data_IF_290152955931
#
_entry.id   IF_290152955931
#
_cell.length_a   1.000
_cell.length_b   1.000
_cell.length_c   1.000
_cell.angle_alpha   90.00
_cell.angle_beta   90.00
_cell.angle_gamma   90.00
#
_symmetry.space_group_name_H-M   'P 1'
#
loop_
_entity.id
_entity.type
_entity.pdbx_description
1 polymer ?
#
# COMPACT_ATOMS: atom_id res chain seq x y z
N UNK A 1 -14.75 -39.58 -14.61
CA UNK A 1 -15.92 -38.83 -14.25
C UNK A 1 -16.36 -38.61 -12.27
N UNK A 2 -16.76 -39.60 -11.92
CA UNK A 2 -16.77 -40.00 -10.78
C UNK A 2 -16.35 -39.41 -9.46
N UNK A 3 -14.34 -39.30 -9.85
CA UNK A 3 -13.78 -38.35 -8.76
C UNK A 3 -14.05 -37.10 -8.88
N UNK A 4 -14.75 -36.46 -9.86
CA UNK A 4 -15.19 -34.74 -10.21
C UNK A 4 -16.14 -34.16 -9.53
N UNK A 5 -17.50 -35.16 -9.48
CA UNK A 5 -17.96 -34.63 -8.88
C UNK A 5 -18.09 -34.22 -7.01
N UNK A 6 -17.26 -35.08 -6.05
CA UNK A 6 -17.63 -34.65 -4.90
C UNK A 6 -16.54 -33.13 -4.67
N UNK A 7 -15.69 -32.86 -5.96
CA UNK A 7 -14.95 -31.26 -5.92
C UNK A 7 -16.02 -30.48 -6.53
N UNK A 8 -16.95 -30.89 -7.32
CA UNK A 8 -17.60 -29.86 -7.42
C UNK A 8 -19.24 -29.03 -6.53
N UNK A 9 -19.18 -30.75 -5.58
CA UNK A 9 -19.95 -30.71 -4.44
C UNK A 9 -19.02 -29.95 -3.34
N UNK A 10 -18.11 -29.83 -3.21
CA UNK A 10 -17.29 -29.08 -1.76
C UNK A 10 -17.11 -27.80 -2.20
N UNK A 11 -16.88 -27.88 -3.53
CA UNK A 11 -17.00 -26.09 -4.17
C UNK A 11 -18.08 -25.70 -4.36
N UNK A 12 -19.23 -25.93 -4.57
CA UNK A 12 -20.68 -25.30 -4.63
C UNK A 12 -20.86 -25.00 -2.91
N UNK A 13 -21.04 -25.84 -1.87
CA UNK A 13 -20.82 -25.71 -0.24
C UNK A 13 -20.05 -24.65 -0.54
N UNK A 14 -18.83 -24.58 -0.96
CA UNK A 14 -17.67 -23.45 -0.25
C UNK A 14 -18.25 -22.30 -1.21
N UNK A 15 -18.66 -22.18 -2.00
CA UNK A 15 -19.36 -20.93 -2.60
C UNK A 15 -20.44 -20.47 -1.89
N UNK A 16 -21.36 -21.25 -1.65
CA UNK A 16 -22.50 -20.64 -0.65
C UNK A 16 -21.67 -20.34 0.91
N UNK A 17 -21.23 -20.90 1.23
CA UNK A 17 -20.63 -20.17 2.95
C UNK A 17 -19.48 -19.15 2.83
N UNK A 18 -19.07 -18.64 1.54
CA UNK A 18 -18.14 -17.90 1.06
C UNK A 18 -19.40 -16.59 0.86
N UNK A 19 -20.92 -16.77 0.61
CA UNK A 19 -21.98 -15.78 0.42
C UNK A 19 -22.56 -15.37 1.21
N UNK A 20 -22.28 -16.47 2.25
CA UNK A 20 -23.13 -16.37 3.57
C UNK A 20 -22.24 -15.48 4.56
N UNK A 21 -21.11 -15.84 4.71
CA UNK A 21 -20.09 -15.17 5.56
C UNK A 21 -19.55 -13.65 5.43
N UNK A 22 -20.07 -12.90 6.71
CA UNK A 22 -19.97 -11.85 6.92
C UNK A 22 -19.21 -11.13 6.69
N UNK A 23 -17.58 -11.59 6.76
CA UNK A 23 -16.18 -11.23 7.10
C UNK A 23 -15.70 -11.22 5.18
N UNK A 24 -16.08 -11.34 4.36
CA UNK A 24 -16.06 -11.00 2.89
C UNK A 24 -16.77 -9.74 2.55
N UNK A 25 -17.96 -9.49 3.24
CA UNK A 25 -19.17 -8.42 2.60
C UNK A 25 -18.32 -6.98 3.57
N UNK A 26 -17.64 -7.62 4.96
CA UNK A 26 -16.96 -6.28 5.90
C UNK A 26 -15.67 -5.96 4.87
N UNK A 27 -14.67 -6.98 4.40
CA UNK A 27 -13.78 -6.74 3.20
C UNK A 27 -13.78 -5.84 1.97
N UNK A 28 -14.95 -6.22 1.87
CA UNK A 28 -15.60 -5.18 0.44
C UNK A 28 -15.87 -3.66 0.70
N UNK A 29 -16.58 -4.14 1.91
CA UNK A 29 -17.37 -1.97 2.81
C UNK A 29 -15.96 -1.72 3.09
N UNK A 30 -14.77 -2.28 3.73
CA UNK A 30 -14.19 -1.49 4.16
C UNK A 30 -12.75 -0.60 3.68
N UNK A 31 -12.81 -1.85 1.81
CA UNK A 31 -12.07 -1.28 0.56
C UNK A 31 -12.78 0.17 0.16
N UNK A 32 -13.97 -0.36 -0.26
CA UNK A 32 -14.88 0.79 -0.29
C UNK A 32 -14.80 2.14 0.29
N UNK A 33 -14.67 2.09 1.53
CA UNK A 33 -14.73 3.35 2.32
C UNK A 33 -13.20 4.13 2.41
N UNK A 34 -12.03 2.90 2.20
CA UNK A 34 -10.96 3.41 2.03
C UNK A 34 -10.61 4.13 0.88
N UNK A 35 -11.17 3.68 -0.12
CA UNK A 35 -11.44 4.72 -1.70
C UNK A 35 -11.83 5.83 -1.41
N UNK A 36 -13.26 5.45 -1.17
CA UNK A 36 -14.19 6.93 -1.09
C UNK A 36 -13.22 7.91 0.11
N UNK A 37 -12.86 7.46 1.20
CA UNK A 37 -11.94 8.72 2.21
C UNK A 37 -10.40 9.25 0.90
N UNK A 38 -10.10 8.51 0.22
CA UNK A 38 -8.98 8.63 -0.38
C UNK A 38 -9.80 9.80 -1.54
N UNK A 39 -10.36 9.50 -2.32
CA UNK A 39 -11.12 10.90 -3.22
C UNK A 39 -11.43 11.88 -2.34
N UNK A 40 -11.93 11.93 -0.94
CA UNK A 40 -12.28 13.08 -0.32
C UNK A 40 -11.35 13.68 0.23
N UNK A 41 -10.22 13.33 0.60
CA UNK A 41 -8.76 13.74 0.61
C UNK A 41 -8.34 14.22 -0.73
N UNK A 42 -8.41 13.71 -1.94
CA UNK A 42 -7.90 14.23 -3.22
C UNK A 42 -8.76 15.68 -3.44
N UNK A 43 -10.00 15.54 -3.64
CA UNK A 43 -11.21 16.68 -3.48
C UNK A 43 -10.45 18.42 -2.79
N UNK A 44 -10.41 18.03 -1.53
CA UNK A 44 -9.47 18.70 -0.26
C UNK A 44 -7.92 19.29 -0.28
N UNK A 45 -7.33 18.30 -1.14
CA UNK A 45 -6.57 18.63 -1.56
C UNK A 45 -6.20 19.95 -2.94
N UNK A 46 -6.54 18.67 -3.41
CA UNK A 46 -6.57 19.25 -5.09
C UNK A 46 -7.55 19.82 -5.62
N UNK A 47 -9.25 19.83 -5.13
CA UNK A 47 -10.13 20.43 -5.40
C UNK A 47 -10.74 19.69 -6.78
N UNK A 48 -9.57 18.89 -7.04
CA UNK A 48 -10.41 18.12 -8.43
C UNK A 48 -10.46 16.24 -7.75
N UNK A 49 -11.00 15.46 -8.87
CA UNK A 49 -10.89 14.09 -8.52
C UNK A 49 -9.91 13.25 -9.72
N UNK A 50 -9.12 12.87 -9.13
CA UNK A 50 -8.12 12.10 -9.58
C UNK A 50 -8.51 10.57 -10.05
N UNK A 51 -8.90 9.63 -8.98
CA UNK A 51 -9.50 8.40 -9.00
C UNK A 51 -11.11 7.98 -9.00
N UNK A 52 -11.41 7.29 -9.10
CA UNK A 52 -12.91 7.07 -9.05
C UNK A 52 -12.67 5.79 -7.78
N UNK A 53 -13.87 6.18 -6.72
CA UNK A 53 -13.45 5.17 -5.96
C UNK A 53 -14.17 3.72 -6.16
N UNK A 54 -15.50 3.97 -7.02
CA UNK A 54 -16.41 2.70 -7.25
C UNK A 54 -15.51 2.31 -8.60
N UNK A 55 -14.65 2.85 -9.21
CA UNK A 55 -14.33 1.70 -10.43
C UNK A 55 -12.59 1.31 -9.56
N UNK A 56 -12.21 1.39 -8.67
CA UNK A 56 -10.87 1.23 -7.64
C UNK A 56 -11.45 0.12 -6.97
N UNK A 57 -12.74 0.40 -6.12
CA UNK A 57 -13.39 -0.94 -5.60
C UNK A 57 -13.81 -2.18 -6.58
N UNK A 58 -13.87 -1.69 -7.49
CA UNK A 58 -14.83 -2.78 -8.56
C UNK A 58 -13.19 -3.43 -9.03
N UNK A 59 -12.31 -2.93 -9.42
CA UNK A 59 -10.60 -3.22 -9.81
C UNK A 59 -10.56 -4.59 -8.12
N UNK A 60 -10.44 -3.99 -7.18
CA UNK A 60 -9.75 -4.21 -6.01
C UNK A 60 -10.72 -5.62 -5.97
N UNK A 61 -11.84 -5.81 -6.19
CA UNK A 61 -12.72 -6.92 -5.53
C UNK A 61 -12.27 -8.09 -7.09
N UNK A 62 -12.59 -7.43 -8.56
CA UNK A 62 -12.20 -8.12 -8.94
C UNK A 62 -11.05 -9.13 -9.38
N UNK A 63 -9.95 -8.21 -9.12
CA UNK A 63 -8.53 -8.75 -8.54
C UNK A 63 -8.34 -9.88 -7.72
N UNK A 64 -9.07 -9.28 -6.55
CA UNK A 64 -8.83 -10.43 -5.37
C UNK A 64 -9.80 -11.28 -5.86
N UNK A 65 -10.44 -11.76 -6.32
CA UNK A 65 -11.37 -13.08 -6.97
C UNK A 65 -10.25 -13.37 -8.11
N UNK A 66 -9.40 -12.58 -8.92
CA UNK A 66 -8.41 -14.03 -9.44
C UNK A 66 -7.01 -14.15 -8.91
N UNK A 67 -6.34 -13.54 -8.08
CA UNK A 67 -5.53 -13.95 -7.01
C UNK A 67 -5.88 -15.05 -5.97
N UNK A 68 -7.10 -14.74 -5.38
CA UNK A 68 -7.73 -15.75 -4.85
C UNK A 68 -7.96 -17.32 -5.21
N UNK A 69 -8.44 -16.96 -6.48
CA UNK A 69 -8.40 -18.42 -7.08
C UNK A 69 -7.26 -19.01 -7.83
N UNK A 70 -6.57 -18.69 -8.10
CA UNK A 70 -4.80 -18.70 -8.70
C UNK A 70 -4.32 -19.33 -6.92
N UNK A 71 -4.30 -18.68 -5.62
CA UNK A 71 -3.51 -18.93 -4.63
C UNK A 71 -4.57 -20.35 -4.26
N UNK A 72 -5.77 -20.34 -4.13
CA UNK A 72 -6.59 -21.67 -3.86
C UNK A 72 -6.21 -22.50 -4.91
N UNK A 73 -6.06 -22.59 -6.00
CA UNK A 73 -5.56 -23.89 -7.13
C UNK A 73 -3.71 -24.36 -6.62
N UNK A 74 -3.63 -23.21 -6.20
CA UNK A 74 -1.86 -23.19 -6.09
C UNK A 74 -1.81 -24.27 -4.93
N UNK A 75 -2.50 -23.76 -3.58
CA UNK A 75 -2.44 -24.66 -2.48
C UNK A 75 -3.24 -25.74 -2.20
N UNK A 76 -4.36 -25.95 -3.15
CA UNK A 76 -4.86 -27.61 -3.36
C UNK A 76 -4.00 -28.08 -4.41
N UNK A 77 -2.97 -27.73 -5.15
CA UNK A 77 -1.91 -28.52 -6.02
C UNK A 77 -1.05 -29.12 -5.37
N UNK A 78 -0.46 -28.16 -3.98
CA UNK A 78 0.72 -28.53 -3.13
C UNK A 78 -0.04 -29.84 -2.65
N UNK A 79 -1.77 -29.54 -1.92
CA UNK A 79 -2.69 -30.72 -1.09
C UNK A 79 -1.99 -29.97 0.77
N UNK A 80 -1.58 -28.43 0.52
CA UNK A 80 -1.56 -28.12 1.69
C UNK A 80 -3.12 -27.92 2.30
N UNK A 81 -3.24 -27.76 3.17
CA UNK A 81 -4.46 -28.32 4.27
C UNK A 81 -4.06 -27.43 6.06
N UNK A 82 -5.56 -27.44 5.90
CA UNK A 82 -5.92 -26.28 7.50
C UNK A 82 -6.78 -26.96 7.75
N UNK A 83 -6.78 -26.82 9.46
CA UNK A 83 -7.46 -27.53 10.65
C UNK A 83 -8.27 -26.42 10.92
N UNK A 84 -9.60 -26.40 11.62
CA UNK A 84 -10.46 -25.88 12.15
C UNK A 84 -9.08 -24.55 13.41
N UNK A 85 -8.33 -25.37 14.20
CA UNK A 85 -7.85 -25.04 15.26
C UNK A 85 -6.87 -23.94 14.41
N UNK A 86 -6.27 -24.37 13.16
CA UNK A 86 -5.81 -23.32 12.37
C UNK A 86 -5.70 -22.55 11.70
N UNK A 87 -7.46 -22.33 11.36
CA UNK A 87 -8.16 -20.81 11.30
C UNK A 87 -8.58 -20.26 12.38
N UNK A 88 -9.17 -21.06 13.24
CA UNK A 88 -9.42 -20.00 14.64
C UNK A 88 -7.88 -19.55 15.47
N UNK A 89 -6.85 -20.07 15.19
CA UNK A 89 -5.64 -19.57 15.42
C UNK A 89 -5.61 -18.51 15.03
N UNK A 90 -5.14 -18.31 13.53
CA UNK A 90 -5.08 -17.55 12.82
C UNK A 90 -5.71 -16.07 12.68
N UNK A 91 -6.99 -16.46 13.37
CA UNK A 91 -8.09 -15.14 13.36
C UNK A 91 -7.61 -14.40 14.33
N UNK A 92 -7.95 -15.34 15.67
CA UNK A 92 -7.17 -14.89 16.83
C UNK A 92 -5.68 -14.42 16.53
N UNK A 93 -4.71 -14.91 16.04
CA UNK A 93 -3.36 -14.17 16.20
C UNK A 93 -3.58 -13.05 15.42
N UNK A 94 -4.68 -12.94 14.31
CA UNK A 94 -4.33 -11.46 13.66
C UNK A 94 -4.73 -10.43 14.22
N UNK A 95 -6.03 -10.52 14.82
CA UNK A 95 -7.16 -9.70 15.56
C UNK A 95 -6.09 -9.25 16.83
N UNK A 96 -5.57 -10.05 17.27
CA UNK A 96 -4.27 -9.36 18.74
C UNK A 96 -3.19 -9.08 17.94
N UNK A 97 -2.82 -8.63 17.28
CA UNK A 97 -1.90 -7.98 16.25
C UNK A 97 -2.49 -6.65 16.09
N UNK A 98 -3.49 -6.86 15.21
CA UNK A 98 -4.43 -5.82 14.54
C UNK A 98 -4.42 -5.03 15.81
N UNK A 99 -4.76 -4.92 17.18
CA UNK A 99 -4.92 -4.41 18.16
C UNK A 99 -3.70 -3.66 18.50
N UNK A 100 -2.90 -4.37 18.62
CA UNK A 100 -1.13 -3.63 18.48
C UNK A 100 -0.69 -2.15 17.19
N UNK A 101 -1.06 -2.59 16.37
CA UNK A 101 -1.24 -1.87 14.82
C UNK A 101 -1.94 -2.76 14.03
N UNK A 102 -2.47 -1.83 13.80
CA UNK A 102 -3.79 -2.33 12.10
C UNK A 102 -2.93 -3.27 10.88
N UNK A 103 -1.54 -2.33 10.47
CA UNK A 103 -1.02 -2.82 9.61
C UNK A 103 -0.14 -4.92 9.93
N UNK A 104 -0.70 -5.21 11.06
CA UNK A 104 -0.26 -6.34 11.61
C UNK A 104 -1.04 -7.31 11.52
N UNK A 105 -2.46 -7.25 10.65
CA UNK A 105 -3.37 -7.68 10.15
C UNK A 105 -3.06 -8.64 9.15
N UNK A 106 -1.68 -8.02 8.24
CA UNK A 106 -1.14 -8.89 7.29
C UNK A 106 -1.28 -9.96 7.59
N UNK A 107 -1.33 -11.78 7.43
CA UNK A 107 -1.05 -12.88 6.98
C UNK A 107 0.14 -12.94 7.71
N UNK A 108 0.93 -12.88 6.90
CA UNK A 108 2.40 -12.94 7.58
C UNK A 108 2.99 -12.91 8.54
N UNK A 109 2.55 -11.67 9.30
CA UNK A 109 2.44 -11.81 10.73
C UNK A 109 1.55 -12.29 11.49
N UNK A 110 0.73 -12.77 11.32
CA UNK A 110 -0.21 -14.06 12.16
C UNK A 110 0.53 -15.27 12.22
N UNK A 111 0.89 -15.98 11.15
CA UNK A 111 1.54 -16.82 10.71
C UNK A 111 3.01 -17.11 11.36
N UNK A 112 3.50 -16.22 11.51
CA UNK A 112 5.04 -15.68 11.43
C UNK A 112 5.02 -15.93 13.03
N UNK A 113 4.00 -15.31 13.90
CA UNK A 113 3.59 -15.32 15.05
C UNK A 113 3.61 -16.23 15.74
N UNK A 114 2.73 -17.29 15.12
CA UNK A 114 1.96 -18.51 15.44
C UNK A 114 3.16 -19.28 15.47
N UNK A 115 4.50 -19.33 14.16
CA UNK A 115 5.17 -20.40 13.96
C UNK A 115 6.48 -20.06 15.17
N UNK A 116 6.69 -18.66 15.10
CA UNK A 116 7.44 -18.84 16.39
C UNK A 116 7.10 -18.91 17.82
N UNK A 117 5.63 -18.65 18.28
CA UNK A 117 4.98 -19.63 19.43
C UNK A 117 5.12 -21.29 19.36
N UNK A 118 4.82 -21.19 18.74
CA UNK A 118 4.67 -23.18 18.56
C UNK A 118 6.41 -23.33 18.48
N UNK A 119 7.15 -23.25 18.29
CA UNK A 119 8.53 -23.13 18.14
C UNK A 119 8.60 -23.09 19.77
N UNK A 120 8.28 -21.89 20.08
CA UNK A 120 8.96 -21.78 21.91
C UNK A 120 7.93 -22.98 22.34
N UNK A 121 6.31 -23.51 22.45
CA UNK A 121 6.03 -24.15 23.15
C UNK A 121 6.85 -25.25 23.26
N UNK A 122 7.29 -25.86 21.96
CA UNK A 122 8.01 -27.18 21.44
C UNK A 122 9.26 -26.86 21.87
N UNK A 123 9.83 -26.16 22.36
CA UNK A 123 11.45 -25.79 23.16
C UNK A 123 10.87 -26.50 24.58
N UNK A 124 9.75 -25.76 25.37
CA UNK A 124 9.12 -26.22 26.40
C UNK A 124 8.05 -26.91 26.48
N UNK A 125 8.45 -28.16 25.85
CA UNK A 125 7.55 -29.34 26.11
C UNK A 125 7.20 -29.62 27.02
N UNK A 126 7.89 -29.62 28.44
CA UNK A 126 7.71 -29.99 29.82
C UNK A 126 6.46 -29.03 30.15
N UNK A 127 6.08 -27.73 29.81
CA UNK A 127 5.13 -26.85 30.18
C UNK A 127 4.19 -27.57 29.53
N UNK A 128 3.20 -27.81 30.36
CA UNK A 128 1.68 -28.35 30.43
C UNK A 128 0.39 -27.96 31.70
N UNK A 129 0.39 -26.36 30.87
CA UNK A 129 -0.60 -26.03 31.70
C UNK A 129 -2.28 -26.48 31.26
N UNK A 130 -2.82 -26.74 32.29
CA UNK A 130 -4.32 -27.15 32.36
C UNK A 130 -5.28 -26.45 31.93
N UNK A 131 -6.67 -26.55 32.10
CA UNK A 131 -7.48 -26.17 31.66
C UNK A 131 -7.83 -25.36 30.22
N UNK A 132 -8.11 -24.05 29.93
CA UNK A 132 -8.42 -23.61 28.61
C UNK A 132 -6.65 -22.83 27.89
N UNK A 133 -6.04 -22.82 28.69
CA UNK A 133 -4.91 -22.38 28.07
C UNK A 133 -3.86 -23.78 27.90
N UNK A 134 -4.09 -24.63 28.30
CA UNK A 134 -3.76 -25.61 28.18
C UNK A 134 -4.20 -26.29 26.74
N UNK A 135 -5.54 -26.16 26.78
CA UNK A 135 -6.26 -26.52 25.58
C UNK A 135 -5.48 -25.56 23.57
N UNK A 136 -5.22 -24.55 24.51
CA UNK A 136 -4.68 -23.10 23.87
C UNK A 136 -3.27 -23.46 23.10
N UNK A 137 -2.45 -24.20 23.94
CA UNK A 137 -0.80 -24.00 23.77
C UNK A 137 -1.18 -25.43 22.78
N UNK A 138 -1.95 -26.57 23.38
CA UNK A 138 -1.73 -27.96 22.14
C UNK A 138 -2.35 -27.34 21.00
N UNK A 139 -4.05 -26.85 20.54
CA UNK A 139 -3.94 -26.38 19.45
C UNK A 139 -2.91 -25.70 18.81
N UNK A 140 -2.07 -24.65 19.01
CA UNK A 140 -0.95 -24.33 18.72
C UNK A 140 0.21 -25.27 18.39
N UNK A 141 0.58 -25.97 18.86
CA UNK A 141 1.83 -27.25 19.08
C UNK A 141 0.84 -28.11 17.71
N UNK A 142 -0.45 -28.43 17.32
CA UNK A 142 -0.67 -29.35 16.40
C UNK A 142 -0.99 -28.52 15.55
N UNK A 143 -0.46 -26.93 15.32
CA UNK A 143 -0.71 -26.67 14.30
C UNK A 143 -0.14 -26.68 12.56
N UNK A 144 -0.30 -27.48 11.70
CA UNK A 144 0.50 -27.44 10.33
C UNK A 144 1.04 -25.80 9.75
N UNK A 145 2.43 -25.54 10.80
CA UNK A 145 2.82 -24.38 10.10
C UNK A 145 3.37 -24.13 8.93
N UNK A 146 4.18 -25.15 8.23
CA UNK A 146 4.46 -25.39 6.86
C UNK A 146 3.35 -25.15 6.08
N UNK A 147 2.21 -25.61 6.12
CA UNK A 147 1.25 -25.03 5.42
C UNK A 147 0.48 -23.37 5.34
N UNK A 148 0.56 -23.35 6.61
CA UNK A 148 0.35 -21.36 7.09
C UNK A 148 1.32 -20.65 6.23
N UNK A 149 2.46 -20.99 6.60
CA UNK A 149 4.17 -20.43 5.92
C UNK A 149 3.63 -20.43 4.61
N UNK A 150 3.50 -21.67 3.92
CA UNK A 150 2.97 -21.23 2.22
C UNK A 150 1.66 -20.53 1.93
N UNK A 151 0.78 -20.73 2.80
CA UNK A 151 -0.20 -19.92 2.24
C UNK A 151 0.10 -18.15 2.12
N UNK A 152 1.34 -18.34 3.32
CA UNK A 152 1.61 -16.66 3.45
C UNK A 152 2.25 -16.12 2.18
N UNK A 153 3.34 -17.58 1.53
CA UNK A 153 3.88 -16.84 0.50
C UNK A 153 3.40 -17.12 -0.26
N UNK A 154 2.20 -17.43 -0.30
CA UNK A 154 1.47 -17.54 -2.24
C UNK A 154 0.79 -16.43 -2.09
N UNK A 155 -0.01 -16.03 -1.18
CA UNK A 155 -0.38 -14.50 -1.00
C UNK A 155 0.58 -13.30 -1.22
N UNK A 156 1.23 -13.06 -0.58
CA UNK A 156 2.36 -11.94 -1.46
C UNK A 156 2.81 -12.15 -2.40
N UNK A 157 3.28 -13.42 -2.75
CA UNK A 157 3.09 -13.29 -4.26
C UNK A 157 2.37 -12.88 -5.08
N UNK A 158 1.09 -13.15 -5.13
CA UNK A 158 0.04 -12.46 -5.52
C UNK A 158 -0.18 -10.86 -5.24
N UNK A 159 0.23 -10.38 -3.98
CA UNK A 159 0.45 -9.63 -3.87
C UNK A 159 1.45 -8.45 -4.93
N UNK A 160 2.29 -9.45 -4.65
CA UNK A 160 3.37 -8.27 -5.50
C UNK A 160 3.29 -8.17 -7.15
N UNK A 161 2.51 -9.64 -7.73
CA UNK A 161 2.42 -9.73 -9.39
C UNK A 161 1.27 -8.73 -9.59
N UNK A 162 0.13 -8.19 -8.45
CA UNK A 162 -0.73 -6.98 -8.48
C UNK A 162 -0.34 -5.51 -8.43
N UNK A 163 0.67 -5.33 -7.40
CA UNK A 163 1.27 -4.34 -7.04
C UNK A 163 2.61 -3.86 -8.31
N UNK A 164 2.86 -4.63 -9.01
CA UNK A 164 3.86 -4.88 -10.85
C UNK A 164 2.54 -4.48 -11.36
N UNK A 165 1.58 -4.89 -11.47
CA UNK A 165 0.27 -5.07 -12.60
C UNK A 165 -0.61 -3.73 -12.31
N UNK A 166 -0.82 -3.45 -11.39
CA UNK A 166 -1.94 -1.77 -11.09
C UNK A 166 -1.30 -0.70 -10.39
N UNK A 167 -0.29 -0.76 -9.61
CA UNK A 167 0.11 -0.19 -8.86
C UNK A 167 0.33 1.23 -8.86
N UNK A 168 0.64 1.82 -10.49
CA UNK A 168 0.80 2.93 -10.82
C UNK A 168 -0.47 3.19 -11.15
N UNK A 169 -1.39 2.66 -11.45
CA UNK A 169 -2.69 3.32 -11.90
C UNK A 169 -3.87 3.59 -10.24
N UNK A 170 -3.40 3.26 -9.48
CA UNK A 170 -3.80 3.73 -8.12
C UNK A 170 -3.20 3.98 -7.24
N UNK A 171 -1.79 5.04 -7.55
CA UNK A 171 -1.07 6.04 -7.08
C UNK A 171 -1.86 7.26 -6.81
N UNK A 172 -1.54 8.01 -5.67
CA UNK A 172 -2.53 9.34 -6.06
C UNK A 172 -2.08 10.29 -5.53
N UNK A 173 -1.54 11.47 -5.78
CA UNK A 173 -1.04 12.50 -5.07
C UNK A 173 -1.26 13.05 -4.21
N UNK A 174 -0.27 13.55 -3.03
CA UNK A 174 -0.34 14.11 -1.74
C UNK A 174 0.63 15.31 -1.70
N UNK A 175 0.16 15.68 -0.53
CA UNK A 175 1.12 17.03 0.08
C UNK A 175 1.91 16.60 1.51
N UNK A 176 2.68 17.10 1.83
CA UNK A 176 3.08 16.95 2.96
C UNK A 176 4.58 17.94 3.70
N UNK A 177 4.67 18.16 4.82
CA UNK A 177 5.42 18.53 5.53
C UNK A 177 6.89 17.71 5.38
N UNK A 178 7.81 18.33 4.56
CA UNK A 178 9.31 17.49 4.49
C UNK A 178 9.61 17.76 5.56
N UNK A 179 11.32 17.42 5.85
CA UNK A 179 12.23 17.44 7.31
C UNK A 179 12.41 18.94 7.77
N UNK A 180 12.73 19.77 6.26
CA UNK A 180 12.99 21.32 6.78
C UNK A 180 11.81 22.14 6.44
N UNK A 181 10.84 21.56 7.00
CA UNK A 181 9.80 22.24 6.75
C UNK A 181 8.61 22.65 5.99
N UNK A 182 9.39 22.79 4.90
CA UNK A 182 8.89 22.91 3.44
C UNK A 182 7.87 22.24 2.46
N UNK A 183 6.31 22.83 1.99
CA UNK A 183 5.67 21.48 1.48
C UNK A 183 6.36 20.80 0.69
N UNK A 184 5.86 19.26 0.30
CA UNK A 184 6.84 18.62 -0.85
C UNK A 184 5.36 17.85 -1.51
N UNK A 185 5.64 17.50 -2.75
CA UNK A 185 4.69 16.86 -3.71
C UNK A 185 5.28 15.48 -2.97
N UNK A 186 4.05 14.37 -3.07
CA UNK A 186 3.83 12.38 -3.08
C UNK A 186 3.08 11.96 -3.38
N UNK A 187 3.82 11.11 -3.36
CA UNK A 187 2.46 9.65 -4.26
C UNK A 187 1.80 8.78 -3.02
N UNK A 188 1.08 8.70 -2.65
CA UNK A 188 0.63 7.16 -1.69
C UNK A 188 -0.19 5.88 -2.95
N UNK A 189 0.63 5.26 -2.48
CA UNK A 189 -0.02 3.81 -2.81
C UNK A 189 -0.58 3.17 -1.78
N UNK A 190 -2.05 2.65 -1.55
CA UNK A 190 -3.25 2.75 -1.17
C UNK A 190 -3.87 1.01 -2.18
N UNK A 191 -3.30 0.28 -2.06
CA UNK A 191 -3.83 -0.51 -2.51
C UNK A 191 -4.57 -2.23 -1.96
N UNK A 192 -5.58 -2.56 -1.86
CA UNK A 192 -6.36 -3.31 -1.21
C UNK A 192 -6.99 -4.60 -1.78
N UNK A 193 -7.23 -5.36 -1.47
CA UNK A 193 -8.00 -6.70 -2.54
C UNK A 193 -8.92 -7.74 -1.66
N UNK A 194 -10.35 -8.09 -1.84
CA UNK A 194 -10.40 -9.10 -1.05
C UNK A 194 -10.61 -10.23 -1.58
N UNK A 195 -9.74 -11.28 -0.99
CA UNK A 195 -9.62 -12.75 -1.43
C UNK A 195 -10.72 -13.43 -0.95
N UNK A 196 -11.36 -13.91 -1.96
CA UNK A 196 -12.30 -14.94 -1.54
C UNK A 196 -11.37 -16.65 -1.47
N UNK A 197 -10.40 -16.78 -0.84
CA UNK A 197 -9.67 -18.35 -0.68
C UNK A 197 -10.61 -19.57 -0.63
N UNK A 198 -10.25 -20.50 -1.33
CA UNK A 198 -11.01 -22.10 -1.03
C UNK A 198 -9.31 -22.87 -0.50
N UNK A 199 -9.61 -23.21 0.70
CA UNK A 199 -8.99 -24.08 1.00
C UNK A 199 -9.09 -25.31 1.76
N UNK A 200 -8.09 -26.27 1.55
CA UNK A 200 -8.30 -27.95 2.04
C UNK A 200 -8.28 -27.43 3.46
N UNK A 201 -9.61 -28.45 3.92
CA UNK A 201 -9.71 -29.17 5.00
C UNK A 201 -9.83 -30.41 5.52
N UNK A 202 -9.13 -31.04 6.14
CA UNK A 202 -9.60 -32.64 6.23
C UNK A 202 -10.69 -32.85 6.68
N UNK A 203 -11.63 -33.68 5.76
CA UNK A 203 -12.95 -34.51 6.26
C UNK A 203 -13.23 -35.49 7.30
N UNK A 204 -14.51 -35.26 7.76
CA UNK A 204 -14.65 -35.94 9.06
C UNK A 204 -15.22 -37.24 8.56
N UNK A 205 -15.79 -37.27 7.07
CA UNK A 205 -16.62 -38.42 7.06
C UNK A 205 -16.16 -38.31 5.24
N UNK A 206 -17.17 -38.42 4.20
CA UNK A 206 -17.06 -38.64 2.87
C UNK A 206 -16.89 -37.18 2.28
N UNK A 207 -15.34 -37.17 1.77
CA UNK A 207 -14.27 -36.13 1.30
C UNK A 207 -14.20 -36.05 0.14
N UNK A 208 -14.02 -35.20 -0.76
CA UNK A 208 -13.20 -35.43 -2.35
C UNK A 208 -11.71 -35.57 -1.78
N UNK A 209 -11.55 -36.94 -2.76
CA UNK A 209 -9.48 -37.08 -2.84
C UNK A 209 -8.99 -36.78 -4.00
N UNK A 210 -7.60 -36.55 -3.82
CA UNK A 210 -6.61 -35.71 -4.49
C UNK A 210 -6.18 -37.18 -5.55
N UNK A 211 -6.70 -36.52 -7.02
CA UNK A 211 -5.93 -37.98 -7.74
C UNK A 211 -4.32 -38.22 -8.16
N UNK A 212 -3.60 -37.18 -7.43
CA UNK A 212 -2.33 -37.02 -7.35
C UNK A 212 -1.43 -37.21 -6.01
N UNK A 213 -0.39 -37.25 -5.94
CA UNK A 213 0.33 -37.45 -5.02
C UNK A 213 1.07 -35.96 -4.38
N UNK A 214 0.21 -35.07 -3.08
CA UNK A 214 0.17 -33.60 -3.07
C UNK A 214 2.01 -33.95 -1.99
N UNK A 215 1.98 -32.83 -2.45
CA UNK A 215 3.49 -32.38 -1.31
C UNK A 215 3.31 -32.70 0.08
N UNK A 216 2.18 -31.78 0.94
CA UNK A 216 1.31 -32.29 1.74
C UNK A 216 0.66 -32.93 1.82
N UNK A 217 1.32 -34.51 2.31
CA UNK A 217 0.18 -35.38 2.61
C UNK A 217 -0.49 -35.53 4.07
N UNK A 218 -2.33 -35.53 3.50
CA UNK A 218 -3.24 -35.35 4.23
C UNK A 218 -4.25 -35.88 4.07
N UNK A 219 -5.00 -36.92 5.18
CA UNK A 219 -6.48 -37.31 5.14
C UNK A 219 -6.82 -38.70 3.71
N UNK A 220 -7.70 -39.37 4.20
CA UNK A 220 -8.16 -39.71 3.38
C UNK A 220 -9.68 -39.44 2.43
N UNK A 221 -9.45 -37.74 2.96
CA UNK A 221 -10.77 -37.05 1.46
C UNK A 221 -10.41 -35.68 2.58
N UNK A 222 -11.03 -34.97 1.59
CA UNK A 222 -10.92 -33.05 1.55
C UNK A 222 -12.45 -32.70 1.63
N UNK A 223 -12.47 -31.42 2.45
CA UNK A 223 -13.91 -30.25 2.10
C UNK A 223 -12.44 -29.45 1.64
N UNK A 224 -13.28 -28.69 1.12
CA UNK A 224 -13.18 -27.32 0.29
C UNK A 224 -13.54 -26.27 1.79
N UNK A 225 -13.40 -25.14 2.07
CA UNK A 225 -13.89 -24.53 3.06
C UNK A 225 -13.35 -22.78 2.45
N UNK A 226 -14.48 -22.08 2.55
CA UNK A 226 -14.04 -19.98 2.31
C UNK A 226 -13.40 -19.73 3.78
N UNK A 227 -12.00 -19.09 2.75
CA UNK A 227 -11.27 -18.48 3.82
C UNK A 227 -11.05 -16.89 3.26
N UNK A 228 -12.12 -16.00 3.34
CA UNK A 228 -12.08 -14.26 3.01
C UNK A 228 -10.68 -14.01 3.75
N UNK A 229 -9.99 -13.51 2.80
CA UNK A 229 -8.84 -12.25 3.21
C UNK A 229 -8.42 -11.28 2.78
N UNK A 230 -8.31 -10.00 3.61
CA UNK A 230 -8.05 -9.00 3.00
C UNK A 230 -6.74 -8.83 2.91
N UNK A 231 -5.91 -8.62 1.63
CA UNK A 231 -4.42 -8.41 1.45
C UNK A 231 -4.63 -7.65 0.86
N UNK A 232 -3.52 -6.43 1.51
CA UNK A 232 -3.19 -4.95 0.42
C UNK A 232 -1.93 -4.27 0.80
N UNK A 233 -1.73 -3.22 0.36
CA UNK A 233 -0.26 -2.65 0.52
C UNK A 233 -0.57 -1.04 0.84
N UNK A 234 0.26 -0.62 1.47
CA UNK A 234 0.54 0.57 1.56
C UNK A 234 1.72 1.08 1.75
N UNK A 235 2.35 2.13 0.54
CA UNK A 235 3.36 2.81 0.91
C UNK A 235 3.25 3.93 0.15
N UNK A 236 4.11 5.08 0.85
CA UNK A 236 4.27 6.60 0.18
C UNK A 236 6.00 6.63 -0.41
N UNK A 237 5.63 7.11 -1.59
CA UNK A 237 6.88 8.24 -1.89
C UNK A 237 6.81 9.42 -1.82
N UNK A 238 7.79 10.22 -1.59
CA UNK A 238 8.60 11.90 -1.90
C UNK A 238 9.37 11.76 -2.93
N UNK A 239 10.37 10.58 -2.63
CA UNK A 239 11.91 11.48 -3.80
C UNK A 239 11.72 10.35 -5.05
N UNK A 240 10.49 9.94 -5.36
CA UNK A 240 10.46 9.10 -6.15
C UNK A 240 9.38 9.52 -6.96
N UNK A 241 9.14 8.64 -8.16
CA UNK A 241 8.06 8.56 -9.22
C UNK A 241 7.26 7.36 -8.87
N UNK A 242 5.57 7.56 -8.68
CA UNK A 242 5.01 6.01 -8.50
C UNK A 242 5.12 5.02 -9.25
N UNK A 243 5.99 5.22 -10.60
CA UNK A 243 6.31 3.82 -11.50
C UNK A 243 7.73 3.46 -10.68
N UNK A 244 8.57 4.06 -10.74
CA UNK A 244 10.26 3.42 -10.21
C UNK A 244 9.47 3.20 -9.15
N UNK A 245 8.79 3.57 -7.75
CA UNK A 245 8.55 3.02 -6.46
C UNK A 245 8.02 2.20 -6.55
N UNK A 246 7.10 1.15 -7.27
CA UNK A 246 5.83 0.40 -7.09
C UNK A 246 6.93 -0.63 -7.99
N UNK A 247 8.01 -0.81 -8.82
CA UNK A 247 8.73 -1.57 -9.09
C UNK A 247 9.70 -1.96 -8.27
N UNK A 248 10.06 -1.38 -7.93
CA UNK A 248 10.90 -1.93 -6.50
C UNK A 248 10.26 -2.12 -5.42
N UNK A 249 9.22 -1.76 -4.86
CA UNK A 249 8.60 -2.53 -3.48
C UNK A 249 7.69 -3.91 -4.23
N UNK A 250 7.46 -3.89 -5.46
CA UNK A 250 7.03 -5.43 -6.24
C UNK A 250 8.31 -6.18 -6.20
N UNK A 251 9.06 -5.99 -6.58
CA UNK A 251 10.36 -6.73 -7.23
C UNK A 251 10.95 -6.76 -5.64
N UNK A 252 11.04 -6.36 -4.51
CA UNK A 252 11.42 -6.43 -2.93
C UNK A 252 10.53 -7.72 -2.23
N UNK A 253 9.33 -7.40 -2.44
CA UNK A 253 7.86 -8.44 -2.06
C UNK A 253 7.91 -9.50 -2.78
N UNK A 254 8.02 -9.70 -4.19
CA UNK A 254 8.26 -10.81 -5.15
C UNK A 254 9.53 -11.69 -4.31
N UNK A 255 10.52 -10.90 -4.40
CA UNK A 255 12.03 -11.32 -3.74
C UNK A 255 11.63 -11.93 -2.01
N UNK A 256 11.19 -11.33 -1.74
CA UNK A 256 11.11 -12.02 0.01
C UNK A 256 9.61 -13.07 -0.21
N UNK A 257 8.75 -13.15 -1.24
CA UNK A 257 7.53 -13.96 -0.93
C UNK A 257 8.55 -15.52 -1.64
N UNK A 258 9.66 -15.34 -2.72
CA UNK A 258 10.18 -16.40 -2.91
C UNK A 258 10.85 -16.87 -1.83
N UNK A 259 11.53 -16.19 -1.01
CA UNK A 259 12.44 -16.95 -0.02
C UNK A 259 11.70 -17.47 1.17
N UNK A 260 10.47 -16.58 1.48
CA UNK A 260 9.33 -17.64 1.94
C UNK A 260 8.93 -18.77 1.82
N UNK A 261 8.43 -18.31 0.34
CA UNK A 261 7.85 -20.03 -0.02
C UNK A 261 8.74 -20.94 -0.12
N UNK A 262 10.14 -20.75 -0.26
CA UNK A 262 11.32 -22.15 -0.26
C UNK A 262 11.29 -22.37 0.90
N UNK A 263 11.19 -21.81 2.39
CA UNK A 263 12.22 -22.12 3.36
C UNK A 263 10.68 -22.73 3.96
N UNK A 264 9.30 -22.08 3.55
CA UNK A 264 8.16 -22.82 3.83
C UNK A 264 7.66 -24.29 3.17
N UNK A 265 8.31 -24.46 2.13
CA UNK A 265 8.14 -26.19 1.33
C UNK A 265 9.43 -26.66 1.89
N UNK A 266 10.72 -25.92 2.17
CA UNK A 266 11.86 -27.09 2.77
C UNK A 266 11.16 -27.37 3.99
N UNK A 267 10.58 -26.58 4.83
CA UNK A 267 10.24 -27.06 6.42
C UNK A 267 9.01 -28.32 6.25
N UNK A 268 8.69 -28.82 5.32
CA UNK A 268 7.79 -30.10 5.09
C UNK A 268 8.99 -30.95 5.39
N UNK A 269 10.06 -31.31 4.87
CA UNK A 269 10.62 -31.97 5.44
C UNK A 269 11.81 -32.38 5.97
N UNK A 270 12.43 -30.75 6.30
CA UNK A 270 13.18 -30.69 7.57
C UNK A 270 12.23 -29.21 8.44
N UNK A 271 11.92 -29.99 9.14
CA UNK A 271 10.80 -29.63 10.39
C UNK A 271 11.44 -28.22 11.03
N UNK A 272 12.94 -28.54 11.23
CA UNK A 272 13.66 -27.50 12.12
C UNK A 272 13.81 -26.01 11.09
N UNK A 273 13.35 -25.81 10.00
CA UNK A 273 13.37 -25.05 9.03
C UNK A 273 11.92 -23.75 9.41
N UNK A 274 10.71 -24.76 9.69
CA UNK A 274 9.61 -23.93 10.54
C UNK A 274 10.02 -22.61 10.76
N UNK A 275 11.36 -22.74 12.15
CA UNK A 275 11.46 -21.20 12.81
C UNK A 275 12.02 -20.40 11.54
N UNK A 276 12.75 -20.69 10.63
CA UNK A 276 13.55 -19.78 9.95
C UNK A 276 12.25 -18.99 8.93
N UNK A 277 11.34 -19.81 8.77
CA UNK A 277 10.31 -19.66 7.41
C UNK A 277 9.87 -18.66 8.49
N UNK A 278 9.14 -18.88 10.15
CA UNK A 278 8.25 -18.26 10.59
C UNK A 278 9.27 -16.48 10.86
N UNK A 279 10.47 -16.84 11.30
CA UNK A 279 11.27 -15.61 10.99
C UNK A 279 11.29 -15.03 10.42
N UNK A 280 11.37 -15.31 9.07
CA UNK A 280 11.37 -14.51 7.29
C UNK A 280 10.04 -14.09 7.27
N UNK A 281 8.63 -14.69 7.68
CA UNK A 281 7.47 -14.49 7.57
C UNK A 281 7.31 -13.10 8.40
N UNK A 282 7.58 -12.91 9.75
CA UNK A 282 7.27 -12.08 10.62
C UNK A 282 8.85 -10.68 10.41
N UNK A 283 9.47 -11.17 10.60
CA UNK A 283 10.77 -10.03 10.52
C UNK A 283 11.29 -9.88 9.34
N UNK A 284 11.16 -10.85 8.06
CA UNK A 284 11.37 -10.50 6.83
C UNK A 284 10.07 -9.16 5.90
N UNK A 285 9.17 -9.19 6.72
CA UNK A 285 7.75 -8.70 6.29
C UNK A 285 8.88 -6.95 6.93
N UNK A 286 8.51 -7.06 8.61
CA UNK A 286 8.67 -5.59 8.51
C UNK A 286 10.54 -5.34 8.25
N UNK A 287 11.36 -5.60 7.85
CA UNK A 287 12.28 -5.76 7.27
C UNK A 287 12.45 -4.85 5.52
N UNK A 288 11.21 -5.64 5.35
CA UNK A 288 10.80 -4.67 3.89
C UNK A 288 9.89 -3.38 4.11
N UNK A 289 9.29 -3.29 4.89
CA UNK A 289 8.86 -2.01 5.45
C UNK A 289 9.73 -0.86 5.98
N UNK A 290 10.29 -1.61 6.91
CA UNK A 290 11.04 -0.65 7.53
C UNK A 290 12.22 -0.24 6.74
N UNK A 291 12.72 -0.84 5.84
CA UNK A 291 13.56 -0.44 4.51
C UNK A 291 13.14 0.43 3.50
N UNK A 292 12.16 0.66 3.31
CA UNK A 292 11.41 0.89 2.50
C UNK A 292 10.77 2.82 2.78
N UNK A 293 11.05 2.36 4.40
CA UNK A 293 10.84 3.47 4.83
C UNK A 293 11.83 4.53 5.14
N UNK A 294 13.21 3.81 5.61
CA UNK A 294 14.40 4.36 5.61
C UNK A 294 14.85 5.13 4.28
N UNK A 295 15.04 4.19 3.17
CA UNK A 295 15.26 4.76 1.88
C UNK A 295 14.67 6.10 1.21
N UNK A 296 13.33 6.31 1.70
CA UNK A 296 12.70 7.24 1.51
C UNK A 296 13.06 8.65 2.58
N UNK A 297 13.54 8.48 3.91
CA UNK A 297 13.82 9.20 4.47
C UNK A 297 15.58 10.09 4.60
N UNK A 298 16.34 8.96 3.33
CA UNK A 298 17.56 8.87 2.54
C UNK A 298 17.54 10.40 1.57
N UNK A 299 16.40 9.71 0.85
CA UNK A 299 16.59 10.79 -0.55
C UNK A 299 15.81 12.03 -0.92
N UNK A 300 16.55 12.87 -1.75
CA UNK A 300 15.76 14.68 -1.99
C UNK A 300 14.42 13.91 -2.01
N UNK A 301 13.16 14.91 -2.09
CA UNK A 301 12.11 14.82 -2.63
C UNK A 301 12.35 15.22 -4.26
N UNK A 302 11.89 14.52 -4.65
CA UNK A 302 11.24 14.57 -6.44
C UNK A 302 10.27 15.37 -7.03
N UNK A 303 9.21 16.29 -5.74
CA UNK A 303 8.03 16.79 -6.17
C UNK A 303 8.34 18.59 -5.59
N UNK A 304 9.94 18.72 -6.08
CA UNK A 304 10.06 20.65 -5.96
C UNK A 304 9.89 21.25 -7.15
N UNK A 305 9.47 22.36 -7.06
CA UNK A 305 10.13 23.30 -8.52
C UNK A 305 11.51 23.42 -7.99
N UNK A 306 12.02 23.18 -9.36
CA UNK A 306 13.76 23.76 -9.61
C UNK A 306 13.93 24.96 -9.42
N UNK A 307 14.63 25.88 -9.64
CA UNK A 307 15.21 27.32 -9.68
C UNK A 307 14.36 28.13 -11.34
N UNK A 308 14.26 27.33 -11.73
CA UNK A 308 13.54 27.49 -13.47
C UNK A 308 12.58 26.83 -13.69
N UNK A 309 11.37 27.13 -14.16
CA UNK A 309 9.93 26.30 -14.34
C UNK A 309 9.45 25.91 -13.48
N UNK A 310 8.01 25.49 -13.86
CA UNK A 310 7.43 24.41 -12.71
C UNK A 310 6.86 23.22 -12.45
N UNK A 311 7.30 22.12 -11.37
CA UNK A 311 7.15 20.88 -11.18
C UNK A 311 5.69 20.49 -11.60
N UNK A 312 5.45 18.69 -12.17
CA UNK A 312 4.32 19.22 -12.19
C UNK A 312 4.46 17.80 -11.34
N UNK A 313 3.37 17.91 -10.39
CA UNK A 313 2.78 17.11 -9.48
C UNK A 313 2.13 15.68 -10.15
N UNK A 314 1.32 15.80 -10.75
CA UNK A 314 0.17 14.83 -11.21
C UNK A 314 -0.77 15.81 -12.16
N UNK A 315 -1.15 15.25 -13.18
CA UNK A 315 -1.72 15.24 -14.41
C UNK A 315 -3.56 14.76 -14.17
N UNK A 316 -4.65 15.49 -14.48
CA UNK A 316 -6.09 15.33 -14.27
C UNK A 316 -6.31 14.52 -15.11
N UNK A 317 -6.82 13.31 -15.28
CA UNK A 317 -7.97 12.26 -16.14
C UNK A 317 -8.21 13.24 -17.52
N UNK A 318 -7.95 13.08 -18.16
CA UNK A 318 -9.05 13.63 -19.64
C UNK A 318 -9.19 14.71 -19.99
N UNK A 319 -7.67 15.59 -19.26
CA UNK A 319 -7.64 16.84 -19.27
C UNK A 319 -6.78 17.43 -20.42
N UNK A 320 -6.32 18.39 -20.71
CA UNK A 320 -6.07 19.10 -22.14
C UNK A 320 -4.31 19.04 -21.76
N UNK A 321 -3.49 18.38 -20.86
CA UNK A 321 -2.56 18.21 -20.08
C UNK A 321 -2.01 16.39 -20.58
N UNK A 322 -3.47 15.95 -20.36
CA UNK A 322 -3.09 14.29 -20.25
C UNK A 322 -3.13 13.87 -21.82
N UNK A 323 -3.97 14.92 -23.04
CA UNK A 323 -4.28 14.19 -23.88
C UNK A 323 -2.79 14.93 -24.18
N UNK A 324 -1.91 15.88 -24.31
CA UNK A 324 -0.56 16.49 -24.08
C UNK A 324 0.59 15.23 -24.43
N UNK A 325 -0.04 13.94 -23.82
CA UNK A 325 1.08 13.29 -22.82
C UNK A 325 1.85 14.24 -21.79
N UNK A 326 1.97 14.82 -20.79
CA UNK A 326 2.26 15.77 -20.12
C UNK A 326 2.41 14.72 -19.04
N UNK A 327 3.70 14.25 -18.22
CA UNK A 327 3.54 13.45 -17.02
C UNK A 327 4.52 13.86 -15.69
N UNK A 328 4.03 13.28 -14.94
CA UNK A 328 4.22 13.48 -13.27
C UNK A 328 5.77 13.34 -13.05
N UNK A 329 6.30 14.23 -12.44
CA UNK A 329 7.81 14.86 -12.30
C UNK A 329 8.52 16.09 -13.53
N UNK A 330 7.84 15.95 -14.66
CA UNK A 330 8.19 16.90 -15.81
C UNK A 330 8.00 18.10 -15.25
N UNK A 331 9.16 19.11 -15.60
CA UNK A 331 9.26 20.47 -15.28
C UNK A 331 8.53 21.27 -17.14
N UNK A 332 7.36 22.21 -16.58
CA UNK A 332 7.41 23.43 -17.17
C UNK A 332 8.09 24.39 -17.58
N UNK A 333 8.16 25.03 -18.09
CA UNK A 333 9.72 25.48 -18.66
C UNK A 333 9.45 26.77 -18.90
N UNK A 334 8.80 26.79 -20.58
CA UNK A 334 7.42 27.72 -21.15
C UNK A 334 6.41 27.79 -21.37
N UNK A 335 5.62 28.76 -21.85
CA UNK A 335 4.29 29.03 -21.91
C UNK A 335 4.39 30.29 -22.86
N UNK A 336 3.83 29.78 -24.31
CA UNK A 336 3.48 30.51 -25.52
C UNK A 336 5.14 31.73 -25.35
N UNK A 337 6.16 30.78 -24.94
CA UNK A 337 7.56 31.66 -25.27
C UNK A 337 7.86 32.88 -24.06
N UNK A 338 7.48 32.50 -22.81
CA UNK A 338 7.40 33.24 -21.53
C UNK A 338 7.76 32.25 -20.41
N UNK A 339 8.93 32.50 -19.66
CA UNK A 339 9.61 31.43 -18.71
C UNK A 339 8.64 31.84 -17.80
N UNK A 340 7.80 30.45 -16.55
CA UNK A 340 7.11 30.31 -15.57
C UNK A 340 7.53 29.87 -14.18
N UNK A 341 7.70 30.58 -13.53
CA UNK A 341 8.21 30.64 -12.03
C UNK A 341 7.20 30.35 -11.01
N UNK A 342 6.00 30.95 -11.22
CA UNK A 342 4.92 30.69 -10.37
C UNK A 342 3.66 30.47 -11.08
N UNK A 343 2.78 29.97 -10.10
CA UNK A 343 1.23 29.19 -10.97
C UNK A 343 0.79 30.72 -11.63
N UNK A 344 0.56 31.53 -10.54
CA UNK A 344 0.36 32.92 -11.15
C UNK A 344 0.81 33.58 -12.49
N UNK A 345 2.00 33.36 -12.85
CA UNK A 345 3.00 33.54 -14.28
C UNK A 345 2.47 32.54 -15.09
N UNK A 346 2.09 31.34 -14.57
CA UNK A 346 1.80 30.00 -15.83
C UNK A 346 0.11 30.59 -15.95
N UNK A 347 -0.87 31.04 -15.13
CA UNK A 347 -1.74 31.42 -15.52
C UNK A 347 -1.80 32.66 -16.40
N UNK A 348 -0.98 33.65 -16.36
CA UNK A 348 -1.02 35.01 -17.30
C UNK A 348 -0.63 34.27 -18.13
N UNK A 349 0.46 33.48 -18.65
CA UNK A 349 1.05 32.90 -19.95
C UNK A 349 -0.15 32.20 -20.86
N UNK A 350 -0.63 31.67 -20.01
CA UNK A 350 -1.66 30.89 -20.85
C UNK A 350 -2.80 31.47 -21.44
N UNK A 351 -3.21 32.91 -20.73
CA UNK A 351 -4.38 33.99 -20.64
C UNK A 351 -3.63 34.89 -22.17
N UNK A 352 -2.17 34.75 -22.43
CA UNK A 352 -1.77 35.64 -23.72
C UNK A 352 -2.52 35.09 -25.10
N UNK A 353 -3.00 33.97 -25.07
CA UNK A 353 -3.26 33.26 -26.55
C UNK A 353 -4.45 32.20 -25.58
N UNK A 354 -5.91 32.83 -25.74
CA UNK A 354 -6.84 31.83 -25.35
C UNK A 354 -6.78 30.85 -26.27
N UNK A 355 -6.69 30.56 -27.29
CA UNK A 355 -6.99 29.60 -28.56
C UNK A 355 -6.14 28.92 -28.72
N UNK A 356 -4.78 29.13 -28.75
CA UNK A 356 -3.54 27.86 -28.46
C UNK A 356 -2.15 28.23 -27.84
N UNK A 357 -2.05 26.91 -27.24
CA UNK A 357 -1.32 27.49 -26.25
C UNK A 357 0.16 26.58 -26.49
N UNK A 358 1.29 27.05 -26.61
CA UNK A 358 2.94 26.44 -26.62
C UNK A 358 3.38 26.15 -25.56
N UNK A 359 4.00 25.07 -25.55
CA UNK A 359 4.37 24.46 -24.28
C UNK A 359 5.84 24.08 -24.33
N UNK A 360 6.94 24.85 -23.94
CA UNK A 360 8.18 24.12 -23.54
C UNK A 360 8.57 23.30 -22.17
N UNK A 361 8.31 21.94 -22.16
CA UNK A 361 8.63 21.04 -20.73
C UNK A 361 10.13 20.20 -21.12
N UNK A 362 10.12 20.34 -19.93
CA UNK A 362 11.30 19.74 -19.67
C UNK A 362 11.25 17.72 -19.00
N UNK A 363 11.84 17.09 -19.73
CA UNK A 363 11.19 15.65 -19.29
C UNK A 363 11.91 15.17 -18.14
N UNK A 364 12.09 14.03 -17.46
CA UNK A 364 12.53 13.03 -16.56
C UNK A 364 14.18 13.23 -16.64
N UNK A 365 14.71 13.29 -17.79
CA UNK A 365 16.09 13.56 -18.19
C UNK A 365 16.36 15.00 -18.56
N UNK A 366 15.78 16.07 -17.96
CA UNK A 366 16.39 17.47 -18.07
C UNK A 366 16.04 18.48 -19.93
N UNK A 367 15.63 17.27 -21.13
CA UNK A 367 15.83 17.89 -22.14
C UNK A 367 14.34 18.16 -22.40
N UNK A 368 14.67 19.78 -23.64
CA UNK A 368 13.53 19.78 -24.22
C UNK A 368 12.57 19.59 -24.85
N UNK A 369 10.71 19.41 -24.45
CA UNK A 369 10.32 18.94 -25.31
C UNK A 369 9.34 19.69 -25.43
N UNK A 370 8.29 20.21 -26.70
CA UNK A 370 7.83 20.68 -27.51
C UNK A 370 6.31 20.88 -27.73
N UNK A 371 5.46 21.18 -26.83
CA UNK A 371 4.36 20.68 -27.04
C UNK A 371 3.34 21.60 -27.66
N UNK A 372 2.13 21.60 -28.48
CA UNK A 372 1.31 22.75 -29.05
C UNK A 372 -0.01 22.01 -28.62
N UNK A 373 -1.13 22.84 -28.82
CA UNK A 373 -2.42 22.50 -28.67
C UNK A 373 -3.52 23.68 -29.35
N UNK A 374 -4.70 23.65 -29.57
CA UNK A 374 -5.85 24.65 -29.09
C UNK A 374 -6.66 24.66 -28.07
N UNK A 375 -6.99 25.58 -27.82
CA UNK A 375 -7.63 25.57 -26.04
C UNK A 375 -8.72 25.69 -26.58
N UNK A 376 -9.94 24.78 -26.17
CA UNK A 376 -11.33 25.37 -26.06
C UNK A 376 -12.19 25.62 -25.28
N UNK A 377 -13.32 25.74 -25.04
CA UNK A 377 -14.25 26.58 -24.47
C UNK A 377 -14.52 25.63 -23.11
N UNK A 378 -14.59 25.82 -22.03
CA UNK A 378 -14.95 24.83 -21.05
C UNK A 378 -14.08 23.65 -21.15
N UNK A 379 -12.36 23.67 -21.19
CA UNK A 379 -11.53 22.91 -20.70
C UNK A 379 -11.15 24.36 -19.63
N UNK A 380 -9.84 22.80 -19.05
CA UNK A 380 -9.44 23.62 -17.31
C UNK A 380 -8.21 24.35 -17.52
N UNK A 381 -8.82 25.56 -16.87
CA UNK A 381 -8.17 26.49 -16.93
C UNK A 381 -6.35 26.70 -16.90
N UNK A 382 -6.06 25.12 -16.70
CA UNK A 382 -4.64 25.15 -16.34
C UNK A 382 -3.61 23.65 -17.12
N UNK A 383 -4.62 23.90 -17.86
CA UNK A 383 -4.46 22.40 -18.86
C UNK A 383 -4.73 21.50 -18.12
N UNK A 384 -5.05 21.27 -16.84
CA UNK A 384 -5.63 20.21 -15.78
C UNK A 384 -3.83 19.43 -15.06
N UNK A 385 -3.11 20.54 -15.50
CA UNK A 385 -2.10 20.02 -14.94
C UNK A 385 -1.99 20.54 -13.45
N UNK A 386 -1.74 19.51 -12.12
CA UNK A 386 -1.66 19.52 -10.72
C UNK A 386 0.03 20.03 -10.10
N UNK A 387 0.26 21.18 -9.72
CA UNK A 387 1.56 21.28 -9.62
C UNK A 387 1.87 20.87 -8.15
N UNK A 388 3.60 21.10 -8.25
CA UNK A 388 4.25 20.68 -6.67
C UNK A 388 4.05 21.77 -5.73
N UNK A 389 3.81 21.52 -4.41
CA UNK A 389 3.42 22.90 -3.81
C UNK A 389 4.54 23.94 -3.65
N UNK A 390 3.96 24.98 -3.82
CA UNK A 390 4.83 26.38 -3.51
C UNK A 390 4.62 26.29 -1.62
N UNK A 391 5.63 27.19 -1.71
CA UNK A 391 5.77 27.31 0.16
C UNK A 391 4.66 28.43 0.69
N UNK A 392 3.55 28.91 -0.37
CA UNK A 392 1.86 29.48 -0.01
C UNK A 392 1.28 28.82 0.15
N UNK A 393 0.35 28.92 1.52
CA UNK A 393 -1.06 28.72 1.75
C UNK A 393 -1.33 27.25 1.41
N UNK A 394 -1.03 25.85 1.34
CA UNK A 394 -1.18 24.45 0.89
C UNK A 394 -1.42 23.98 2.18
N UNK A 395 -2.55 23.00 1.92
CA UNK A 395 -3.23 22.06 3.01
C UNK A 395 -1.99 21.07 3.13
N UNK A 396 -1.48 20.16 4.13
CA UNK A 396 -0.64 19.28 4.39
C UNK A 396 -1.24 18.07 5.14
N UNK A 397 -1.02 17.05 4.41
CA UNK A 397 -1.53 15.88 5.00
C UNK A 397 -0.70 15.79 5.87
N UNK A 398 -0.67 14.87 6.96
CA UNK A 398 -0.31 14.08 8.28
C UNK A 398 -0.32 13.01 8.09
N UNK A 399 1.37 12.48 7.56
CA UNK A 399 1.25 11.34 7.68
C UNK A 399 0.88 10.29 8.99
N UNK A 400 0.00 9.90 9.50
CA UNK A 400 -0.27 9.43 10.98
C UNK A 400 -1.16 8.21 10.39
N UNK A 401 -0.61 6.96 10.94
CA UNK A 401 -1.12 5.45 10.78
C UNK A 401 -2.52 5.63 11.17
N UNK A 402 -3.70 4.99 10.08
CA UNK A 402 -4.91 5.51 10.09
C UNK A 402 -5.29 4.00 11.08
N UNK A 403 -6.67 4.44 12.52
CA UNK A 403 -6.90 3.45 13.09
C UNK A 403 -8.73 3.28 12.23
N UNK A 404 -8.84 1.69 12.46
CA UNK A 404 -10.07 1.38 12.05
C UNK A 404 -11.04 2.32 12.11
N UNK A 405 -11.48 3.14 13.61
CA UNK A 405 -12.39 3.99 13.91
C UNK A 405 -12.30 5.09 12.97
N UNK A 406 -11.31 5.99 12.18
CA UNK A 406 -10.78 6.89 11.52
C UNK A 406 -11.19 6.75 9.97
N UNK A 407 -11.38 5.12 9.87
CA UNK A 407 -11.55 4.67 8.61
C UNK A 407 -13.49 4.64 8.38
N UNK A 408 -14.19 4.65 9.52
CA UNK A 408 -15.21 4.47 9.62
C UNK A 408 -15.79 5.56 9.80
N UNK A 409 -15.47 6.58 10.62
CA UNK A 409 -15.46 8.24 10.47
C UNK A 409 -15.35 9.11 9.37
N UNK A 410 -15.05 8.37 8.34
CA UNK A 410 -14.16 9.01 7.60
C UNK A 410 -13.38 10.21 7.34
N UNK A 411 -12.56 10.49 8.72
CA UNK A 411 -11.92 11.55 9.39
C UNK A 411 -10.60 11.92 8.32
N UNK A 412 -10.34 13.20 8.29
CA UNK A 412 -9.78 13.38 7.20
C UNK A 412 -7.93 14.39 8.03
N UNK A 413 -7.16 13.80 8.11
CA UNK A 413 -6.16 14.74 8.93
C UNK A 413 -5.30 15.28 7.82
N UNK A 414 -5.73 16.52 7.51
CA UNK A 414 -4.91 17.57 6.96
C UNK A 414 -4.81 18.99 7.85
N UNK A 415 -3.91 19.11 7.79
CA UNK A 415 -3.21 20.94 8.35
C UNK A 415 -3.11 21.77 7.64
N UNK A 416 -3.56 23.00 7.63
CA UNK A 416 -3.50 24.02 6.87
C UNK A 416 -1.90 24.95 7.30
N UNK A 417 -0.99 24.72 6.40
CA UNK A 417 0.20 25.57 6.85
C UNK A 417 -0.68 27.16 6.45
N UNK A 418 -0.19 28.01 7.73
CA UNK A 418 0.15 29.30 8.15
C UNK A 418 0.79 29.84 7.29
N UNK A 419 1.24 31.02 6.64
CA UNK A 419 1.87 31.40 6.16
C UNK A 419 3.04 32.02 7.13
N UNK A 420 3.88 31.73 7.51
CA UNK A 420 5.18 31.65 8.03
C UNK A 420 6.03 32.98 7.34
N UNK A 421 5.93 34.69 7.59
CA UNK A 421 5.99 35.43 7.33
C UNK A 421 7.59 35.24 7.51
N UNK A 422 8.41 35.19 6.48
CA UNK A 422 10.31 34.72 6.41
C UNK A 422 10.53 36.51 6.08
N UNK A 423 9.73 37.39 5.93
CA UNK A 423 9.79 39.15 5.29
C UNK A 423 10.51 39.57 6.86
N UNK A 424 10.38 38.54 7.93
CA UNK A 424 10.99 39.51 9.62
C UNK A 424 12.30 40.43 9.26
N UNK A 425 12.48 41.72 8.90
CA UNK A 425 13.80 42.01 9.12
C UNK A 425 14.92 41.03 9.51
N UNK A 426 15.68 40.82 9.07
CA UNK A 426 16.81 40.42 9.90
C UNK A 426 17.59 41.53 10.93
N UNK A 427 16.98 41.59 12.18
CA UNK A 427 17.24 42.94 12.78
C UNK A 427 18.65 42.49 13.09
N UNK A 428 18.98 43.43 12.64
CA UNK A 428 20.36 43.87 12.54
C UNK A 428 20.90 44.13 14.18
N UNK A 429 21.76 43.31 14.70
CA UNK A 429 21.95 43.69 15.88
C UNK A 429 22.43 45.20 16.14
N UNK A 430 22.38 45.93 17.50
CA UNK A 430 22.32 47.27 17.81
C UNK A 430 23.85 47.49 17.40
N UNK A 431 24.44 48.76 16.65
CA UNK A 431 25.62 49.12 16.72
C UNK A 431 26.24 49.33 17.98
N UNK A 432 27.51 48.67 18.98
CA UNK A 432 27.94 48.84 20.11
C UNK A 432 27.51 50.81 20.65
N UNK A 433 27.52 51.30 21.49
CA UNK A 433 27.31 52.54 22.24
C UNK A 433 28.71 52.52 22.61
N UNK A 434 29.61 53.90 21.92
CA UNK A 434 30.48 54.35 22.36
C UNK A 434 30.07 54.98 23.83
N UNK A 435 30.75 54.56 24.85
CA UNK A 435 30.19 54.99 26.11
C UNK A 435 31.60 56.64 26.01
N UNK A 436 30.97 57.68 25.95
CA UNK A 436 32.03 58.89 26.27
C UNK A 436 31.55 59.85 27.02
N UNK A 437 32.05 58.83 28.24
CA UNK A 437 31.93 59.57 29.64
C UNK A 437 33.46 59.54 30.24
N UNK A 438 34.43 61.01 29.74
CA UNK A 438 35.43 61.17 30.47
C UNK A 438 35.05 62.84 30.18
N UNK A 439 34.94 63.03 31.86
CA UNK A 439 34.88 64.37 32.44
C UNK A 439 35.19 64.56 33.61
N UNK A 440 36.36 64.99 33.65
CA UNK A 440 37.06 65.62 35.28
C UNK A 440 36.21 66.62 35.72
N UNK A 441 35.89 66.70 37.08
CA UNK A 441 35.96 68.23 37.90
C UNK A 441 36.43 67.75 39.38
N UNK A 442 37.13 68.77 39.70
CA UNK A 442 38.10 68.99 41.24
C UNK A 442 39.14 67.70 41.44
#
# INVERSE_FOLDING_TARGET
MEWVWPWLTTLGEALLQLLIQPFYYISIILIALMYHRQLLQERKLFLVRMQSSITQTIRAVLGGIIIGAVVSIAFLFLGAHLTLGSLISIWIAALVLALIRIRYLCFAYAAGALGILQFAFNIASGWQPSGILGQAVETVRALDMPALLVLAALLHFGEAAFVRMQGVSMASPFLIEGKRGKLVGGYQMQLFWALPLFILVPATGAGATLPWTPLFQAGQGYTLVALPILLGLSDNTQSMLPGRKIQLTAKRLLLYSVVLLVFSLLAVWWPSLTVVAALVAFAGHELLVWYSAREEQHLSPAFVHPQHGLKVLSVIPNSPAAELGIEAGETLYKVNGMLVHSPEELHRALRMNSAFCKLEIRNHQGESKFMQRAIYEGEHHQLGVVMAPDNHEALAVQLRPVTLLQVLTLKLFTRRKERRTDDAPLALPPAPVVSDKGSVEM
#
